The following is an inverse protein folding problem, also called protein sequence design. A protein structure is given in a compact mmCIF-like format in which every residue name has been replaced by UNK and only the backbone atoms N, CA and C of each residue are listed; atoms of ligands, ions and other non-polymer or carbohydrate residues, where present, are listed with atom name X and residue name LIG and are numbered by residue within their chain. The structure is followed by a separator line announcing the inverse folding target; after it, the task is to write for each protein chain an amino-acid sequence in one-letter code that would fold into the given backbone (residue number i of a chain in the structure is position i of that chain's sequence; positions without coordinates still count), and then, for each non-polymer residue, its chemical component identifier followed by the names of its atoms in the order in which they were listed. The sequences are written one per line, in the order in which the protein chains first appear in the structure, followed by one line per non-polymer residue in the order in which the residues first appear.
data_IF_537628665168
#
_entry.id   IF_537628665168
#
_cell.length_a   1.000
_cell.length_b   1.000
_cell.length_c   1.000
_cell.angle_alpha   90.00
_cell.angle_beta   90.00
_cell.angle_gamma   90.00
#
_symmetry.space_group_name_H-M   'P 1'
#
loop_
_entity.id
_entity.type
_entity.pdbx_description
1 polymer ?
#
# COMPACT_ATOMS: atom_id res chain seq x y z
N UNK A 1 11.82 36.07 -17.17
CA UNK A 1 12.53 35.00 -16.87
C UNK A 1 11.54 34.24 -16.07
N UNK A 2 10.43 34.30 -15.44
CA UNK A 2 9.20 33.47 -14.62
C UNK A 2 9.03 32.27 -16.18
N UNK A 3 8.54 32.68 -16.78
CA UNK A 3 7.66 31.99 -18.20
C UNK A 3 8.80 30.94 -19.11
N UNK A 4 9.97 30.77 -18.74
CA UNK A 4 11.02 29.87 -19.13
C UNK A 4 10.95 29.16 -18.11
N UNK A 5 10.95 29.15 -16.50
CA UNK A 5 11.32 28.10 -15.98
C UNK A 5 9.84 27.54 -15.67
N UNK A 6 8.51 27.63 -16.12
CA UNK A 6 7.85 26.91 -15.69
C UNK A 6 7.18 26.24 -17.04
N UNK A 7 8.17 26.42 -18.27
CA UNK A 7 8.00 25.69 -19.49
C UNK A 7 9.37 24.61 -19.65
N UNK A 8 10.50 24.80 -18.86
CA UNK A 8 11.58 23.66 -18.40
C UNK A 8 10.95 22.44 -17.81
N UNK A 9 10.38 23.01 -16.36
CA UNK A 9 9.61 22.00 -15.58
C UNK A 9 7.93 21.50 -15.92
N UNK A 10 7.64 22.01 -17.27
CA UNK A 10 6.22 21.01 -17.98
C UNK A 10 7.27 20.21 -19.09
N UNK A 11 7.79 20.40 -19.53
CA UNK A 11 9.25 19.35 -20.45
C UNK A 11 9.59 17.93 -19.78
N UNK A 12 9.55 18.64 -18.32
CA UNK A 12 10.36 17.44 -17.76
C UNK A 12 9.39 16.83 -16.86
N UNK A 13 7.53 17.02 -16.78
CA UNK A 13 6.87 16.04 -16.17
C UNK A 13 6.52 15.55 -17.53
N UNK A 14 6.43 15.77 -18.37
CA UNK A 14 5.94 15.11 -19.94
C UNK A 14 7.27 13.98 -19.78
N UNK A 15 8.50 14.40 -20.21
CA UNK A 15 8.93 13.14 -20.06
C UNK A 15 9.39 11.73 -19.14
N UNK A 16 9.17 12.47 -17.90
CA UNK A 16 8.99 11.11 -16.54
C UNK A 16 7.20 10.59 -16.81
N UNK A 17 6.27 11.19 -17.79
CA UNK A 17 4.87 10.54 -18.00
C UNK A 17 5.27 9.54 -18.98
N UNK A 18 6.16 10.09 -20.32
CA UNK A 18 6.36 9.12 -21.15
C UNK A 18 7.37 7.96 -20.93
N UNK A 19 8.19 8.24 -19.57
CA UNK A 19 8.75 6.74 -19.59
C UNK A 19 8.40 5.86 -18.83
N UNK A 20 7.09 6.55 -18.08
CA UNK A 20 6.38 5.82 -16.92
C UNK A 20 5.13 4.86 -18.20
N UNK A 21 4.85 5.31 -19.17
CA UNK A 21 3.89 4.08 -19.94
C UNK A 21 4.72 3.23 -20.87
N UNK A 22 5.68 3.69 -20.91
CA UNK A 22 7.09 2.44 -21.84
C UNK A 22 7.38 1.36 -20.84
N UNK A 23 7.50 1.42 -19.27
CA UNK A 23 7.76 0.57 -18.19
C UNK A 23 7.20 -0.71 -18.60
N UNK A 24 5.21 0.46 -18.60
CA UNK A 24 3.69 -0.56 -18.69
C UNK A 24 3.97 -2.02 -19.88
N UNK A 25 4.37 -1.28 -20.94
CA UNK A 25 4.21 -2.44 -22.39
C UNK A 25 4.95 -3.39 -22.13
N UNK A 26 5.95 -3.48 -21.54
CA UNK A 26 7.31 -4.49 -21.90
C UNK A 26 7.27 -6.05 -21.16
N UNK A 27 6.17 -5.84 -20.23
CA UNK A 27 6.20 -7.61 -19.31
C UNK A 27 5.76 -8.45 -20.47
N UNK A 28 6.80 -9.08 -21.38
CA UNK A 28 6.37 -10.80 -21.72
C UNK A 28 5.89 -11.88 -20.76
N UNK A 29 4.83 -12.37 -20.82
CA UNK A 29 4.44 -13.82 -20.10
C UNK A 29 4.87 -14.88 -19.99
N UNK A 30 5.35 -15.15 -19.01
CA UNK A 30 5.99 -17.03 -19.37
C UNK A 30 5.22 -17.62 -18.45
N UNK A 31 4.20 -18.92 -18.98
CA UNK A 31 3.49 -19.66 -17.97
C UNK A 31 4.10 -20.28 -16.99
N UNK A 32 3.81 -20.66 -15.94
CA UNK A 32 4.53 -21.42 -14.72
C UNK A 32 3.09 -22.53 -14.77
N UNK A 33 3.41 -23.96 -14.29
CA UNK A 33 2.28 -25.06 -13.60
C UNK A 33 2.18 -24.84 -12.30
N UNK A 34 1.15 -25.71 -12.19
CA UNK A 34 0.88 -25.57 -10.70
C UNK A 34 1.19 -27.23 -10.01
N UNK A 35 1.58 -26.96 -8.57
CA UNK A 35 1.02 -28.38 -7.70
C UNK A 35 0.53 -28.13 -6.05
N UNK A 36 -0.67 -28.70 -6.07
CA UNK A 36 -1.44 -27.92 -5.34
C UNK A 36 -1.37 -29.16 -3.55
N UNK A 37 -1.44 -28.07 -3.19
CA UNK A 37 -1.68 -28.34 -1.57
C UNK A 37 -2.40 -27.09 -0.74
N UNK A 38 -3.61 -27.98 0.14
CA UNK A 38 -4.55 -27.06 0.70
C UNK A 38 -4.04 -26.45 2.43
N UNK A 39 -4.27 -24.64 2.53
CA UNK A 39 -4.91 -24.44 4.08
C UNK A 39 -5.42 -23.08 3.24
N UNK A 40 -6.45 -22.88 4.17
CA UNK A 40 -7.48 -21.71 4.19
C UNK A 40 -6.51 -20.19 3.95
N UNK A 41 -5.72 -20.12 3.05
CA UNK A 41 -4.89 -18.86 2.57
C UNK A 41 -5.90 -18.52 1.60
N UNK A 42 -5.86 -17.06 1.55
CA UNK A 42 -6.20 -15.96 0.81
C UNK A 42 -5.04 -16.09 -0.35
N UNK A 43 -5.87 -16.96 -1.41
CA UNK A 43 -4.47 -17.04 -2.45
C UNK A 43 -5.00 -16.05 -3.66
N UNK A 44 -4.30 -15.34 -3.81
CA UNK A 44 -4.24 -14.22 -4.72
C UNK A 44 -4.78 -14.85 -6.09
N UNK A 45 -6.15 -14.67 -6.47
CA UNK A 45 -6.99 -15.31 -7.38
C UNK A 45 -6.42 -14.48 -8.96
N UNK A 46 -5.49 -14.44 -8.96
CA UNK A 46 -5.06 -14.03 -10.39
C UNK A 46 -3.39 -13.92 -10.95
N UNK A 47 -3.30 -13.42 -12.10
CA UNK A 47 -1.95 -12.63 -12.18
C UNK A 47 -0.97 -12.29 -10.82
N UNK A 48 -0.24 -12.85 -10.23
CA UNK A 48 0.78 -12.67 -9.73
C UNK A 48 1.86 -11.63 -9.98
N UNK A 49 2.14 -10.28 -9.38
CA UNK A 49 3.00 -9.00 -10.14
C UNK A 49 4.39 -9.20 -9.01
N UNK A 50 5.03 -9.44 -9.08
CA UNK A 50 5.93 -8.78 -7.87
C UNK A 50 6.27 -7.49 -8.34
N UNK A 51 6.93 -6.92 -7.54
CA UNK A 51 7.57 -5.36 -7.19
C UNK A 51 7.67 -5.29 -5.92
N UNK A 52 8.81 -3.90 -5.44
CA UNK A 52 9.10 -3.42 -4.89
C UNK A 52 8.48 -1.87 -4.81
N UNK A 53 8.10 -1.84 -3.73
CA UNK A 53 7.57 -0.58 -2.60
C UNK A 53 8.69 0.20 -2.11
N UNK A 54 9.07 0.87 -2.34
CA UNK A 54 10.45 2.24 -2.00
C UNK A 54 9.64 2.63 -1.04
N UNK A 55 8.61 3.19 -0.25
CA UNK A 55 8.42 3.73 0.54
C UNK A 55 6.53 3.11 1.15
N UNK A 56 6.53 2.07 2.15
CA UNK A 56 5.46 1.72 2.23
C UNK A 56 4.48 2.57 3.50
N UNK A 57 4.78 3.79 3.97
CA UNK A 57 4.53 5.07 4.60
C UNK A 57 3.38 5.57 3.71
N UNK A 58 3.43 5.17 2.21
CA UNK A 58 2.27 6.14 1.68
C UNK A 58 0.83 5.28 1.66
N UNK A 59 0.94 3.94 2.19
CA UNK A 59 -0.52 3.13 2.18
C UNK A 59 -0.54 3.00 3.77
N UNK A 60 -0.08 3.36 4.59
CA UNK A 60 -0.04 3.85 6.15
C UNK A 60 -0.87 4.99 6.52
N UNK A 61 -1.82 4.44 8.03
CA UNK A 61 -2.21 5.34 8.37
C UNK A 61 -1.65 6.78 8.94
N UNK A 62 -1.69 7.90 8.66
CA UNK A 62 -1.01 9.30 8.56
C UNK A 62 -0.73 9.47 10.02
N UNK A 63 -2.00 9.07 11.05
CA UNK A 63 -1.46 9.00 12.63
C UNK A 63 -0.85 7.96 13.74
N UNK A 64 -1.68 6.64 13.36
CA UNK A 64 -0.99 5.32 13.61
C UNK A 64 -0.18 4.63 13.41
N UNK A 65 0.39 5.13 12.29
CA UNK A 65 1.61 4.37 10.90
C UNK A 65 0.96 2.88 11.05
N UNK A 66 0.12 2.39 10.77
CA UNK A 66 -0.11 1.03 10.70
C UNK A 66 -0.70 1.05 9.26
N UNK A 67 -0.73 -0.12 8.61
CA UNK A 67 -1.39 -0.28 7.62
C UNK A 67 -2.52 0.07 7.25
N UNK A 68 -3.29 0.37 6.26
CA UNK A 68 -4.57 1.01 5.85
C UNK A 68 -5.03 -0.21 5.77
N UNK A 69 -6.79 -0.26 6.44
CA UNK A 69 -7.76 -1.27 5.71
C UNK A 69 -8.90 -0.50 5.49
N UNK A 70 -9.97 -1.01 5.10
CA UNK A 70 -11.29 -1.05 4.94
C UNK A 70 -11.90 -0.73 6.59
N UNK A 71 -12.38 0.43 6.76
CA UNK A 71 -12.63 1.87 6.08
C UNK A 71 -11.60 2.13 6.01
N UNK A 72 -11.02 3.27 4.95
CA UNK A 72 -10.32 4.33 4.81
C UNK A 72 -11.20 5.85 4.51
N UNK A 73 -10.46 6.69 5.50
CA UNK A 73 -11.13 7.72 5.29
C UNK A 73 -9.82 9.34 4.91
N UNK A 74 -10.66 9.53 3.78
CA UNK A 74 -9.93 10.07 2.51
C UNK A 74 -10.36 12.01 2.52
N UNK A 75 -8.98 12.70 2.51
CA UNK A 75 -9.27 13.87 2.48
C UNK A 75 -9.94 14.15 1.20
N UNK A 76 -10.87 14.93 0.32
CA UNK A 76 -11.19 15.40 -0.95
C UNK A 76 -10.38 15.49 -1.62
N UNK A 77 -9.15 16.82 -1.79
CA UNK A 77 -7.91 16.83 -1.94
C UNK A 77 -6.72 15.42 -1.90
N UNK A 78 -6.75 14.31 -1.31
CA UNK A 78 -6.04 13.34 -1.47
C UNK A 78 -4.71 13.63 -0.27
N UNK A 79 -4.70 14.86 0.17
CA UNK A 79 -3.43 14.76 1.15
C UNK A 79 -3.49 13.92 2.32
N UNK A 80 -4.45 13.66 3.02
CA UNK A 80 -4.31 12.56 4.48
C UNK A 80 -5.43 11.61 4.15
N UNK A 81 -4.82 10.18 4.33
CA UNK A 81 -5.38 9.29 4.57
C UNK A 81 -5.33 8.27 5.60
N UNK A 82 -6.22 8.22 6.49
CA UNK A 82 -6.34 7.79 8.09
C UNK A 82 -7.57 6.27 8.41
N UNK A 83 -6.86 5.61 9.23
CA UNK A 83 -7.86 4.54 9.29
C UNK A 83 -9.26 4.80 10.31
N UNK A 84 -10.11 4.03 10.35
CA UNK A 84 -11.47 3.84 10.74
C UNK A 84 -10.83 4.34 12.67
N UNK A 85 -9.97 3.69 13.25
CA UNK A 85 -9.78 3.90 14.60
C UNK A 85 -9.46 5.24 14.77
N UNK A 86 -8.48 5.90 13.90
CA UNK A 86 -8.10 7.08 14.09
C UNK A 86 -8.79 7.80 14.08
N UNK A 87 -9.74 8.04 12.74
CA UNK A 87 -10.71 9.18 12.13
C UNK A 87 -11.88 8.97 13.67
N UNK A 88 -12.21 7.82 14.10
CA UNK A 88 -13.30 7.71 15.71
C UNK A 88 -12.40 8.68 16.68
N UNK A 89 -11.19 8.80 16.78
CA UNK A 89 -10.64 9.56 17.69
C UNK A 89 -10.34 10.71 17.66
N UNK A 90 -10.31 11.18 15.74
CA UNK A 90 -9.84 12.76 15.39
C UNK A 90 -11.05 13.56 15.59
N UNK A 91 -11.14 14.63 16.25
CA UNK A 91 -12.16 15.31 17.23
C UNK A 91 -13.37 16.27 15.47
N UNK A 92 -11.94 16.84 14.50
CA UNK A 92 -12.44 17.60 13.83
C UNK A 92 -12.83 17.27 12.52
N UNK A 93 -12.59 15.48 12.35
CA UNK A 93 -12.85 14.91 11.33
C UNK A 93 -12.55 15.64 9.69
N UNK A 94 -11.69 16.85 9.88
CA UNK A 94 -11.03 17.55 8.79
C UNK A 94 -9.21 17.45 8.92
N UNK A 95 -8.81 17.50 7.62
CA UNK A 95 -7.56 17.47 7.00
C UNK A 95 -6.95 18.71 7.47
N UNK A 96 -5.83 18.30 8.27
CA UNK A 96 -5.08 19.26 8.92
C UNK A 96 -4.24 20.41 7.76
N UNK A 97 -4.34 19.76 6.37
CA UNK A 97 -3.83 20.73 5.50
C UNK A 97 -4.63 21.40 4.95
N UNK A 98 -6.00 21.09 4.50
CA UNK A 98 -6.94 21.80 3.86
C UNK A 98 -7.96 22.35 4.59
N UNK A 99 -8.16 21.67 5.61
CA UNK A 99 -9.22 21.58 6.44
C UNK A 99 -10.93 21.41 5.59
N UNK A 100 -10.66 20.91 4.50
CA UNK A 100 -11.80 19.79 4.28
C UNK A 100 -12.08 18.27 4.83
N UNK A 101 -12.94 18.14 4.46
CA UNK A 101 -14.26 17.03 5.38
C UNK A 101 -13.04 15.59 5.17
N UNK A 102 -12.46 15.05 6.09
CA UNK A 102 -12.27 13.17 5.85
C UNK A 102 -13.64 12.43 5.36
N UNK A 103 -13.43 12.24 4.10
CA UNK A 103 -14.52 11.43 3.96
C UNK A 103 -14.76 9.34 3.98
N UNK A 104 -15.27 8.74 4.08
CA UNK A 104 -15.24 7.68 3.60
C UNK A 104 -15.99 7.36 2.34
N UNK A 105 -15.01 6.88 1.50
CA UNK A 105 -15.47 6.18 0.44
C UNK A 105 -15.72 5.13 0.19
N UNK A 106 -16.37 3.92 0.08
CA UNK A 106 -16.57 2.43 -0.20
C UNK A 106 -16.07 2.06 -1.28
N UNK A 107 -16.08 2.57 -2.71
CA UNK A 107 -15.72 2.69 -3.98
C UNK A 107 -14.32 3.45 -3.89
N UNK A 108 -13.41 3.85 -2.69
CA UNK A 108 -12.01 4.25 -2.83
C UNK A 108 -10.64 2.89 -3.01
N UNK A 109 -10.15 3.42 -4.21
CA UNK A 109 -9.25 2.79 -5.26
C UNK A 109 -8.16 2.44 -4.65
N UNK A 110 -7.71 3.12 -3.39
CA UNK A 110 -6.60 2.95 -2.44
C UNK A 110 -7.04 1.49 -1.33
N UNK A 111 -8.19 1.55 -0.63
CA UNK A 111 -8.57 0.92 -0.44
C UNK A 111 -8.61 -0.64 -0.79
N UNK A 112 -9.24 -0.70 -2.33
CA UNK A 112 -8.54 -2.05 -3.38
C UNK A 112 -7.60 -2.47 -3.68
N UNK A 113 -6.63 -1.35 -3.89
CA UNK A 113 -5.15 -0.97 -4.03
C UNK A 113 -4.59 -2.43 -2.71
N UNK A 114 -4.23 -1.45 -1.44
CA UNK A 114 -3.82 -1.97 -0.20
C UNK A 114 -4.38 -3.70 -0.49
N UNK A 115 -5.69 -3.67 -0.64
CA UNK A 115 -6.15 -5.46 -0.42
C UNK A 115 -5.63 -6.17 -1.31
N UNK A 116 -5.06 -5.53 -2.59
CA UNK A 116 -3.93 -6.53 -3.57
C UNK A 116 -2.85 -6.71 -3.38
N UNK A 117 -2.42 -5.78 -2.19
CA UNK A 117 -0.84 -5.91 -1.88
C UNK A 117 -0.75 -7.50 -0.50
N UNK A 118 0.27 -7.76 -1.14
CA UNK A 118 0.90 -9.07 -0.72
C UNK A 118 2.41 -9.14 0.30
N UNK A 119 2.81 -9.50 1.41
CA UNK A 119 4.16 -9.17 1.32
C UNK A 119 4.59 -10.80 2.34
N UNK A 120 6.03 -10.58 2.03
CA UNK A 120 6.47 -11.44 2.68
C UNK A 120 6.27 -11.43 4.41
N UNK A 121 6.15 -12.56 5.33
CA UNK A 121 6.89 -11.72 6.55
C UNK A 121 7.93 -11.24 7.43
N UNK A 122 7.79 -10.21 7.93
CA UNK A 122 8.99 -9.63 8.70
C UNK A 122 9.98 -10.36 9.19
N UNK A 123 9.47 -11.79 9.24
CA UNK A 123 10.47 -12.65 10.19
C UNK A 123 11.05 -13.76 9.02
N UNK A 124 10.66 -13.72 7.88
CA UNK A 124 11.00 -14.39 6.70
C UNK A 124 12.01 -15.03 7.20
N UNK A 125 13.50 -14.48 7.91
CA UNK A 125 14.59 -14.39 8.00
C UNK A 125 14.82 -15.25 8.66
N UNK A 126 13.90 -15.81 9.65
CA UNK A 126 13.67 -16.66 11.17
C UNK A 126 12.82 -17.73 10.80
N UNK A 127 13.14 -18.31 9.40
CA UNK A 127 11.65 -19.25 8.95
C UNK A 127 10.01 -19.07 9.05
N UNK A 128 9.18 -17.76 9.00
CA UNK A 128 8.29 -17.31 8.61
C UNK A 128 8.06 -17.87 7.17
N UNK A 129 7.57 -18.39 6.32
CA UNK A 129 7.25 -18.27 4.83
C UNK A 129 6.45 -17.78 4.34
N UNK A 130 5.35 -17.13 5.55
CA UNK A 130 4.10 -16.75 5.23
C UNK A 130 3.88 -15.71 4.44
N UNK A 131 3.11 -15.40 3.36
CA UNK A 131 2.80 -14.42 2.52
C UNK A 131 1.34 -14.09 3.07
N UNK A 132 1.51 -12.43 3.24
CA UNK A 132 0.37 -11.86 4.53
C UNK A 132 -0.12 -10.63 3.29
N UNK A 133 -1.27 -10.23 3.27
CA UNK A 133 -2.12 -9.13 2.89
C UNK A 133 -1.45 -7.91 3.94
N UNK A 134 -1.09 -7.13 2.91
CA UNK A 134 -0.79 -5.82 3.31
C UNK A 134 -0.92 -5.43 4.69
N UNK A 135 -2.27 -5.10 4.85
CA UNK A 135 -3.27 -4.50 5.95
C UNK A 135 -3.63 -6.04 6.96
N UNK A 136 -3.45 -6.85 6.70
CA UNK A 136 -2.91 -7.52 8.16
C UNK A 136 -1.19 -7.42 8.52
N UNK A 137 -0.59 -7.63 8.39
CA UNK A 137 0.42 -7.28 8.65
C UNK A 137 0.99 -7.13 10.22
N UNK A 138 0.31 -5.92 11.49
CA UNK A 138 0.43 -5.74 12.40
C UNK A 138 -0.08 -7.30 13.04
N UNK A 139 -1.72 -7.37 12.52
CA UNK A 139 -2.08 -8.82 13.33
C UNK A 139 -1.12 -9.67 13.34
N UNK A 140 -0.33 -10.29 11.89
CA UNK A 140 0.37 -11.24 11.93
C UNK A 140 1.56 -10.93 13.04
N UNK A 141 2.00 -10.35 12.65
CA UNK A 141 3.44 -9.53 13.91
C UNK A 141 3.09 -10.53 15.08
N UNK A 142 1.93 -10.10 15.79
CA UNK A 142 1.60 -10.55 17.00
C UNK A 142 1.39 -11.87 17.13
N UNK A 143 1.04 -12.65 16.13
CA UNK A 143 0.53 -14.06 16.21
C UNK A 143 2.33 -14.83 15.49
N UNK A 144 2.85 -14.27 14.92
CA UNK A 144 3.56 -14.97 14.36
C UNK A 144 4.49 -16.12 15.65
N UNK A 145 5.16 -17.34 15.35
CA UNK A 145 5.65 -17.85 16.44
C UNK A 145 7.36 -17.61 16.05
N UNK A 146 7.43 -17.01 14.29
CA UNK A 146 8.82 -17.09 14.36
C UNK A 146 9.33 -15.13 14.40
N UNK A 147 9.79 -15.34 16.26
CA UNK A 147 9.95 -14.07 16.90
C UNK A 147 11.43 -14.37 17.12
N UNK A 148 12.25 -13.07 16.72
CA UNK A 148 13.93 -12.90 16.94
C UNK A 148 13.83 -13.32 18.34
N UNK A 149 14.96 -14.62 18.50
CA UNK A 149 15.40 -15.55 19.71
C UNK A 149 15.30 -13.68 20.69
N UNK A 150 15.17 -13.86 21.79
CA UNK A 150 15.51 -12.90 22.86
C UNK A 150 17.05 -13.65 23.36
N UNK A 151 17.91 -13.21 23.02
CA UNK A 151 19.21 -13.17 22.97
C UNK A 151 19.33 -12.83 24.95
N UNK A 152 19.27 -13.53 25.70
CA UNK A 152 19.86 -13.24 27.12
C UNK A 152 21.55 -13.20 26.95
#
# INVERSE_FOLDING_TARGET
MAKRMANKILVRLASVLQRLQTVVLRQRIRPYEDNQSSSSRETPTGRLVTGVMRDPSLINCRICLNPLSRPIYLCEDGHTAICSSCYMNLEAKQCPSSHLPLCRDPGNVMAAMIESIFVYCKNKRFGCNEIIRYDKQVKHAEMCSYTRPLTS
#
